data_IF_833707270326
#
_entry.id   IF_833707270326
#
_cell.length_a   1.000
_cell.length_b   1.000
_cell.length_c   1.000
_cell.angle_alpha   90.00
_cell.angle_beta   90.00
_cell.angle_gamma   90.00
#
_symmetry.space_group_name_H-M   'P 1'
#
loop_
_entity.id
_entity.type
_entity.pdbx_description
1 polymer ?
#
# COMPACT_ATOMS: atom_id res chain seq x y z
N UNK A 1 2.56 -6.55 -16.37
CA UNK A 1 1.54 -6.04 -16.41
C UNK A 1 0.83 -6.40 -14.90
N UNK A 2 0.50 -7.68 -14.89
CA UNK A 2 0.58 -8.14 -13.62
C UNK A 2 1.15 -7.55 -12.27
N UNK A 3 2.56 -8.03 -12.13
CA UNK A 3 3.54 -7.73 -11.27
C UNK A 3 3.54 -5.92 -10.98
N UNK A 4 3.57 -5.18 -12.08
CA UNK A 4 3.94 -3.85 -11.95
C UNK A 4 2.39 -3.38 -10.83
N UNK A 5 1.23 -4.17 -11.61
CA UNK A 5 -0.39 -3.48 -10.95
C UNK A 5 -0.38 -3.67 -8.89
N UNK A 6 0.61 -4.97 -8.80
CA UNK A 6 0.83 -5.99 -7.77
C UNK A 6 1.72 -4.77 -6.82
N UNK A 7 2.93 -4.24 -7.72
CA UNK A 7 3.68 -3.20 -6.97
C UNK A 7 2.97 -1.72 -6.65
N UNK A 8 2.37 -1.12 -7.86
CA UNK A 8 1.23 -0.02 -7.46
C UNK A 8 0.49 -0.33 -5.77
N UNK A 9 -0.05 -0.93 -5.85
CA UNK A 9 -0.44 -1.63 -4.63
C UNK A 9 0.13 -1.22 -3.17
N UNK A 10 1.09 -2.01 -3.40
CA UNK A 10 1.91 -2.17 -2.05
C UNK A 10 2.91 -0.79 -2.23
N UNK A 11 2.80 -0.26 -3.33
CA UNK A 11 2.96 1.06 -3.14
C UNK A 11 2.31 2.37 -2.55
N UNK A 12 1.07 2.21 -3.08
CA UNK A 12 0.04 3.20 -2.75
C UNK A 12 -0.41 2.73 -0.82
N UNK A 13 0.29 1.87 -0.35
CA UNK A 13 -0.54 1.09 0.83
C UNK A 13 0.96 1.03 1.43
N UNK A 14 1.62 0.81 1.46
CA UNK A 14 3.38 0.08 2.03
C UNK A 14 4.21 0.87 2.31
N UNK A 15 5.04 1.12 0.73
CA UNK A 15 6.57 0.87 0.78
C UNK A 15 6.97 2.95 1.35
N UNK A 16 6.77 4.12 0.84
CA UNK A 16 6.86 4.83 1.30
C UNK A 16 6.58 4.93 2.92
N UNK A 17 5.71 4.44 3.66
CA UNK A 17 5.24 4.71 4.96
C UNK A 17 5.90 3.82 5.91
N UNK A 18 6.31 2.63 5.38
CA UNK A 18 7.57 1.57 6.05
C UNK A 18 8.42 2.14 6.13
N UNK A 19 8.98 2.85 4.68
CA UNK A 19 10.80 3.06 4.78
C UNK A 19 10.74 4.16 5.59
N UNK A 20 9.65 5.32 5.88
CA UNK A 20 9.74 6.50 6.69
C UNK A 20 9.73 5.68 8.66
N UNK A 21 9.37 4.92 8.61
CA UNK A 21 8.90 4.10 9.90
C UNK A 21 10.10 3.64 10.26
N UNK A 22 11.03 2.93 9.60
CA UNK A 22 11.88 2.52 9.52
C UNK A 22 13.40 3.35 9.85
N UNK A 23 13.17 4.98 10.19
CA UNK A 23 14.04 4.93 10.81
C UNK A 23 13.85 5.41 12.24
N UNK A 24 12.76 4.93 12.45
CA UNK A 24 12.38 5.13 13.81
C UNK A 24 13.07 4.11 15.06
N UNK A 25 13.90 3.88 15.81
CA UNK A 25 15.13 2.62 16.33
C UNK A 25 14.06 2.28 17.18
N UNK A 26 12.85 2.91 17.84
CA UNK A 26 12.50 2.22 18.89
C UNK A 26 11.23 1.24 18.63
N UNK A 27 10.37 1.35 17.60
CA UNK A 27 8.85 1.63 17.16
C UNK A 27 9.41 -0.64 16.69
N UNK A 28 8.49 -1.29 17.56
CA UNK A 28 8.35 -2.65 17.40
C UNK A 28 7.87 -3.16 15.90
N UNK A 29 8.15 -4.01 15.05
CA UNK A 29 8.40 -4.09 13.77
C UNK A 29 6.80 -4.16 13.75
N UNK A 30 5.82 -5.04 14.72
CA UNK A 30 4.05 -5.04 13.98
C UNK A 30 4.15 -3.46 13.96
N UNK A 31 4.16 -2.97 15.12
CA UNK A 31 3.69 -1.07 15.16
C UNK A 31 4.49 -0.65 13.98
N UNK A 32 5.45 -1.32 13.38
CA UNK A 32 5.82 -0.36 11.92
C UNK A 32 5.06 -0.99 11.01
N UNK A 33 4.63 -2.43 10.55
CA UNK A 33 3.67 -2.85 10.01
C UNK A 33 2.48 -1.93 9.93
N UNK A 34 1.51 -1.91 10.91
CA UNK A 34 0.16 -0.99 10.86
C UNK A 34 0.60 0.11 10.55
N UNK A 35 1.48 0.27 11.00
CA UNK A 35 1.64 2.26 11.02
C UNK A 35 1.79 2.55 9.28
N UNK A 36 2.56 1.40 8.76
CA UNK A 36 3.03 2.33 7.20
C UNK A 36 1.72 2.20 6.87
N UNK A 37 0.61 1.45 6.85
CA UNK A 37 -0.66 2.00 6.21
C UNK A 37 -0.80 3.43 5.78
N UNK A 38 -1.44 3.82 6.74
CA UNK A 38 -2.21 5.06 6.73
C UNK A 38 -0.96 6.57 6.80
N UNK A 39 0.19 6.07 7.36
CA UNK A 39 1.87 6.95 6.37
C UNK A 39 1.59 6.87 5.06
N UNK A 40 1.49 5.37 4.64
CA UNK A 40 2.14 5.64 2.93
C UNK A 40 0.98 6.48 2.21
N UNK A 41 -0.43 6.21 2.72
CA UNK A 41 -1.18 7.37 1.97
C UNK A 41 -0.78 8.98 2.20
N UNK A 42 -0.36 9.47 3.25
CA UNK A 42 -0.31 10.43 3.48
C UNK A 42 1.14 11.40 2.70
N UNK A 43 1.65 9.92 2.72
CA UNK A 43 3.64 10.54 1.70
C UNK A 43 3.19 10.02 0.40
N UNK A 44 2.32 9.43 -0.09
CA UNK A 44 1.98 9.34 -1.42
C UNK A 44 1.06 10.64 -1.86
N UNK A 45 0.52 11.15 -0.93
CA UNK A 45 -0.56 12.21 -1.49
C UNK A 45 0.56 13.27 -1.63
N UNK A 46 1.09 13.71 -0.69
CA UNK A 46 2.27 14.79 -0.97
C UNK A 46 3.15 14.17 -1.85
N UNK A 47 3.96 13.29 -2.23
CA UNK A 47 4.59 13.18 -3.29
C UNK A 47 4.11 13.19 -4.62
N UNK A 48 2.99 12.54 -5.00
CA UNK A 48 2.24 12.82 -5.84
C UNK A 48 1.99 14.27 -6.38
N UNK A 49 1.05 15.12 -5.31
CA UNK A 49 1.09 16.37 -5.52
C UNK A 49 2.09 17.32 -6.09
N UNK A 50 3.17 17.10 -5.42
CA UNK A 50 5.09 17.53 -5.51
C UNK A 50 4.93 17.26 -6.84
N UNK A 51 5.05 15.91 -7.57
CA UNK A 51 5.51 15.64 -8.82
C UNK A 51 4.61 16.15 -9.90
N UNK A 52 3.13 16.19 -9.58
CA UNK A 52 1.98 17.04 -10.48
C UNK A 52 2.47 18.23 -10.94
N UNK A 53 2.44 19.41 -9.86
CA UNK A 53 3.30 20.57 -9.67
C UNK A 53 4.16 20.89 -10.68
N UNK A 54 5.23 19.90 -10.69
CA UNK A 54 6.54 20.07 -11.48
C UNK A 54 6.41 19.15 -12.56
N UNK A 55 5.52 19.01 -13.29
CA UNK A 55 5.24 17.97 -13.88
C UNK A 55 6.02 16.83 -14.47
N UNK A 56 6.32 16.08 -13.29
CA UNK A 56 7.27 15.19 -13.33
C UNK A 56 6.57 13.93 -12.93
N UNK A 57 5.44 13.74 -12.91
CA UNK A 57 4.58 12.40 -12.65
C UNK A 57 4.30 11.85 -13.70
N UNK A 58 5.77 10.87 -14.07
CA UNK A 58 5.90 9.89 -15.73
C UNK A 58 5.97 8.59 -14.76
N UNK A 59 5.98 7.49 -15.53
CA UNK A 59 6.09 6.33 -15.15
C UNK A 59 7.66 5.94 -15.20
N UNK A 60 8.62 6.72 -15.71
CA UNK A 60 9.83 6.29 -15.47
C UNK A 60 10.42 6.94 -14.30
N UNK A 61 9.67 8.10 -14.09
CA UNK A 61 10.51 8.78 -12.22
C UNK A 61 9.83 8.38 -11.38
N UNK A 62 8.52 7.86 -11.53
CA UNK A 62 7.90 6.95 -10.22
C UNK A 62 8.52 5.90 -10.05
N UNK A 63 9.02 5.21 -11.42
CA UNK A 63 9.66 3.80 -10.62
C UNK A 63 11.11 3.81 -10.44
N UNK A 64 11.63 5.37 -10.63
CA UNK A 64 12.97 5.30 -10.10
C UNK A 64 12.81 5.69 -8.46
N UNK A 65 11.65 6.18 -8.14
CA UNK A 65 11.20 6.82 -6.71
C UNK A 65 11.18 5.44 -5.68
N UNK A 66 10.62 4.45 -6.58
CA UNK A 66 9.82 3.33 -5.91
C UNK A 66 11.52 2.11 -6.24
N UNK A 67 12.24 2.44 -7.11
CA UNK A 67 13.58 1.83 -6.95
C UNK A 67 14.37 2.27 -5.34
N UNK A 68 14.64 3.36 -4.96
CA UNK A 68 15.53 4.10 -4.61
C UNK A 68 14.36 4.29 -3.21
N UNK A 69 13.17 3.80 -2.91
CA UNK A 69 13.14 3.28 -1.73
C UNK A 69 13.12 2.31 -1.33
N UNK A 70 12.93 0.95 -2.25
CA UNK A 70 13.43 0.18 -1.70
C UNK A 70 14.59 -0.37 -1.58
N UNK A 71 15.51 0.30 -2.24
CA UNK A 71 17.18 0.26 -1.97
C UNK A 71 17.41 0.81 -0.51
N UNK A 72 16.49 1.80 0.09
CA UNK A 72 16.77 2.94 0.56
C UNK A 72 16.31 1.40 2.20
N UNK A 73 15.33 0.99 1.93
CA UNK A 73 14.82 -0.09 2.92
C UNK A 73 15.90 -0.68 3.14
N UNK A 74 16.27 -1.32 1.79
CA UNK A 74 17.32 -2.68 1.78
C UNK A 74 18.29 -2.50 3.20
N UNK A 75 19.11 -1.81 2.30
CA UNK A 75 20.07 -0.51 2.98
C UNK A 75 20.23 -0.24 4.54
N UNK A 76 18.87 0.30 5.07
CA UNK A 76 18.37 -0.06 6.36
C UNK A 76 18.35 -1.04 6.98
N UNK A 77 17.73 -1.97 6.51
CA UNK A 77 17.31 -3.17 6.91
C UNK A 77 18.74 -3.94 7.37
N UNK A 78 19.72 -4.05 6.38
CA UNK A 78 21.33 -4.51 6.74
C UNK A 78 21.88 -3.97 7.33
N UNK A 79 21.68 -2.14 7.39
CA UNK A 79 22.57 -1.70 9.11
C UNK A 79 21.96 -2.34 10.27
N UNK A 80 21.08 -2.43 10.46
CA UNK A 80 20.08 -2.74 11.51
C UNK A 80 19.93 -3.94 12.01
N UNK A 81 20.00 -4.66 11.20
CA UNK A 81 19.67 -6.54 11.60
C UNK A 81 21.19 -6.94 10.97
N UNK A 82 22.08 -7.30 11.52
CA UNK A 82 23.07 -8.15 11.23
C UNK A 82 22.13 -9.41 10.18
N UNK A 83 22.49 -9.71 8.81
CA UNK A 83 22.18 -10.98 8.15
C UNK A 83 21.98 -11.59 8.87
N UNK A 84 23.17 -12.60 9.61
CA UNK A 84 23.20 -13.49 10.54
C UNK A 84 21.56 -13.24 11.98
N UNK A 85 21.16 -12.53 11.65
CA UNK A 85 20.29 -12.11 13.13
C UNK A 85 18.76 -12.34 12.13
N UNK A 86 18.38 -11.74 10.85
CA UNK A 86 17.44 -12.17 10.05
C UNK A 86 17.59 -13.66 9.95
N UNK A 87 18.43 -14.06 9.10
CA UNK A 87 18.44 -15.79 9.18
C UNK A 87 17.38 -16.48 10.30
N UNK A 88 18.77 -16.21 11.40
CA UNK A 88 18.32 -16.33 12.74
C UNK A 88 16.79 -16.58 13.29
N UNK A 89 16.37 -15.23 13.03
CA UNK A 89 14.69 -15.08 13.16
C UNK A 89 13.58 -15.77 12.05
N UNK A 90 14.01 -15.80 10.99
CA UNK A 90 13.71 -16.82 10.29
C UNK A 90 13.56 -18.07 10.32
N UNK A 91 14.86 -18.56 10.57
CA UNK A 91 14.99 -19.83 11.60
C UNK A 91 13.53 -20.35 12.66
N UNK A 92 13.79 -19.19 13.49
CA UNK A 92 12.98 -19.30 14.63
C UNK A 92 11.75 -19.26 13.97
N UNK A 93 11.25 -18.52 13.38
CA UNK A 93 9.75 -18.93 12.61
C UNK A 93 9.64 -19.64 12.18
N UNK A 94 10.19 -20.54 11.58
CA UNK A 94 10.57 -21.93 10.91
C UNK A 94 10.43 -23.34 12.13
N UNK A 95 11.18 -22.83 12.71
CA UNK A 95 11.29 -24.12 13.86
C UNK A 95 10.09 -23.69 15.21
N UNK A 96 9.58 -22.73 15.12
CA UNK A 96 8.18 -22.69 15.93
C UNK A 96 6.89 -23.32 15.22
N UNK A 97 7.07 -23.18 14.29
CA UNK A 97 6.35 -24.54 13.37
C UNK A 97 6.49 -25.74 13.74
N UNK A 98 7.30 -25.87 14.22
CA UNK A 98 7.89 -27.55 14.24
C UNK A 98 7.79 -28.14 15.49
N UNK A 99 7.90 -27.31 16.61
CA UNK A 99 7.87 -27.25 18.16
C UNK A 99 6.27 -26.77 18.62
N UNK A 100 5.38 -27.05 17.61
CA UNK A 100 4.11 -26.32 18.50
C UNK A 100 3.53 -26.82 19.76
N UNK A 101 4.12 -26.67 20.95
CA UNK A 101 3.37 -26.76 22.06
C UNK A 101 2.32 -25.70 21.55
N UNK A 102 0.83 -26.44 21.36
CA UNK A 102 -0.17 -25.50 21.36
C UNK A 102 -0.45 -24.06 22.08
N UNK A 103 -0.31 -22.95 21.23
CA UNK A 103 -0.16 -22.24 21.80
C UNK A 103 -1.51 -21.91 22.76
N UNK A 104 -1.48 -21.69 24.05
CA UNK A 104 -2.85 -21.69 24.82
C UNK A 104 -3.39 -20.07 24.11
N UNK A 105 -3.62 -20.18 23.12
CA UNK A 105 -4.60 -19.01 23.32
C UNK A 105 -6.09 -18.71 23.99
N UNK A 106 -5.42 -18.01 25.04
CA UNK A 106 -6.69 -18.28 25.73
C UNK A 106 -7.50 -16.75 24.39
N UNK A 107 -8.20 -17.78 24.06
CA UNK A 107 -9.55 -17.18 22.88
C UNK A 107 -10.75 -16.24 23.75
N UNK A 108 -10.42 -15.14 24.16
CA UNK A 108 -11.63 -14.04 24.52
C UNK A 108 -12.40 -14.05 23.57
N UNK A 109 -13.95 -14.01 23.99
CA UNK A 109 -15.02 -14.16 23.05
C UNK A 109 -14.69 -12.44 22.28
N UNK A 110 -13.95 -12.11 22.82
CA UNK A 110 -13.66 -10.59 22.33
C UNK A 110 -12.73 -10.78 20.78
N UNK A 111 -11.49 -11.74 20.94
CA UNK A 111 -10.59 -12.02 20.17
C UNK A 111 -10.90 -12.84 18.52
N UNK A 112 -12.35 -13.85 19.63
CA UNK A 112 -13.33 -14.63 18.61
C UNK A 112 -13.85 -13.70 17.15
N UNK A 113 -14.61 -12.88 18.12
CA UNK A 113 -15.38 -11.24 17.41
C UNK A 113 -14.50 -10.75 16.36
N UNK A 114 -13.41 -10.65 16.86
CA UNK A 114 -12.58 -9.61 15.98
C UNK A 114 -12.19 -10.96 14.77
N UNK A 115 -12.03 -11.76 14.93
CA UNK A 115 -11.17 -12.84 14.00
C UNK A 115 -12.73 -13.18 13.01
N UNK A 116 -13.41 -12.93 13.33
CA UNK A 116 -14.99 -13.37 12.63
C UNK A 116 -15.12 -12.06 11.75
N UNK A 117 -14.76 -10.99 12.62
CA UNK A 117 -15.50 -9.36 11.64
C UNK A 117 -14.06 -9.62 10.17
N UNK A 118 -12.77 -9.69 10.94
CA UNK A 118 -12.11 -9.52 9.86
C UNK A 118 -12.16 -10.72 8.86
N UNK A 119 -12.79 -12.17 9.37
CA UNK A 119 -12.86 -13.48 7.87
C UNK A 119 -14.28 -12.40 7.25
N UNK A 120 -15.22 -12.09 7.65
CA UNK A 120 -16.08 -11.44 7.08
C UNK A 120 -15.31 -10.11 5.91
N UNK A 121 -14.73 -9.47 6.51
CA UNK A 121 -14.34 -8.26 5.63
C UNK A 121 -12.96 -9.09 4.89
N UNK A 122 -12.82 -9.75 4.94
CA UNK A 122 -11.65 -10.39 4.11
C UNK A 122 -11.96 -11.28 2.76
N UNK A 123 -13.57 -11.50 3.18
CA UNK A 123 -14.50 -12.22 2.26
C UNK A 123 -15.13 -11.35 1.12
N UNK A 124 -15.62 -9.96 1.96
CA UNK A 124 -16.02 -8.53 0.84
C UNK A 124 -14.87 -7.87 0.11
N UNK A 125 -13.93 -7.49 0.80
CA UNK A 125 -12.82 -7.64 -0.08
C UNK A 125 -12.21 -8.19 -1.48
N UNK A 126 -12.30 -9.49 -0.75
CA UNK A 126 -11.84 -10.38 -2.36
C UNK A 126 -13.29 -10.89 -3.16
N UNK A 127 -14.06 -10.39 -2.61
CA UNK A 127 -15.53 -10.28 -3.68
C UNK A 127 -15.30 -9.23 -4.66
N UNK A 128 -14.77 -8.08 -3.99
CA UNK A 128 -14.69 -6.76 -5.06
C UNK A 128 -13.67 -6.49 -5.33
N UNK A 129 -12.67 -7.47 -5.13
CA UNK A 129 -11.29 -7.31 -6.08
C UNK A 129 -11.55 -7.77 -7.31
N UNK A 130 -11.33 -7.06 -8.13
CA UNK A 130 -11.12 -6.66 -9.75
C UNK A 130 -12.64 -6.66 -10.26
N UNK A 131 -13.93 -6.00 -9.68
CA UNK A 131 -14.50 -5.65 -10.16
C UNK A 131 -14.29 -4.11 -10.93
N UNK A 132 -14.78 -4.26 -11.93
CA UNK A 132 -14.63 -2.61 -12.62
C UNK A 132 -15.26 -1.47 -11.41
N UNK A 133 -14.63 -0.38 -11.89
CA UNK A 133 -15.56 0.64 -10.94
C UNK A 133 -16.59 0.96 -11.54
N UNK A 134 -18.03 0.56 -10.83
CA UNK A 134 -19.33 0.61 -11.32
C UNK A 134 -19.87 1.57 -10.94
N UNK A 135 -20.99 2.06 -11.50
CA UNK A 135 -21.80 3.30 -11.56
C UNK A 135 -21.69 4.48 -9.73
N UNK A 136 -21.74 5.48 -10.16
CA UNK A 136 -21.91 6.71 -9.49
C UNK A 136 -20.43 7.37 -8.88
N UNK A 137 -20.42 8.45 -7.76
CA UNK A 137 -18.70 9.13 -7.72
C UNK A 137 -17.65 7.95 -7.92
N UNK A 138 -17.50 6.96 -7.85
CA UNK A 138 -16.17 6.29 -8.21
C UNK A 138 -15.94 6.43 -9.52
N UNK A 139 -16.96 6.32 -10.59
CA UNK A 139 -16.63 5.97 -11.81
C UNK A 139 -17.14 7.52 -12.40
N UNK A 140 -17.70 8.12 -11.92
CA UNK A 140 -18.18 9.46 -12.97
C UNK A 140 -16.87 10.86 -12.61
N UNK A 141 -16.82 10.38 -10.93
CA UNK A 141 -15.53 11.21 -10.51
C UNK A 141 -14.36 11.40 -10.17
N UNK A 142 -14.11 10.12 -9.47
CA UNK A 142 -12.79 9.88 -8.76
C UNK A 142 -11.84 9.13 -9.55
N UNK A 143 -12.21 8.50 -10.62
CA UNK A 143 -11.67 7.50 -12.06
C UNK A 143 -11.03 8.53 -12.48
N UNK A 144 -12.23 9.46 -13.40
CA UNK A 144 -11.70 10.71 -14.46
C UNK A 144 -10.69 11.72 -13.71
N UNK A 145 -10.64 11.72 -12.29
CA UNK A 145 -9.71 12.50 -11.57
C UNK A 145 -8.56 12.20 -11.20
N UNK A 146 -8.58 10.68 -10.99
CA UNK A 146 -7.14 9.65 -11.58
C UNK A 146 -6.69 9.52 -12.34
N UNK A 147 -7.52 9.38 -13.53
CA UNK A 147 -6.43 9.92 -14.98
C UNK A 147 -6.17 11.44 -15.06
N UNK A 148 -6.92 12.28 -14.46
CA UNK A 148 -6.12 13.82 -14.76
C UNK A 148 -4.91 13.70 -13.81
N UNK A 149 -4.79 13.59 -12.53
CA UNK A 149 -3.61 13.42 -12.00
C UNK A 149 -2.68 12.56 -12.88
N UNK A 150 -3.21 10.97 -12.85
CA UNK A 150 -2.06 10.49 -14.10
C UNK A 150 -1.12 11.11 -15.09
N UNK A 151 -1.93 12.65 -15.67
CA UNK A 151 -1.84 13.40 -16.56
C UNK A 151 -0.55 14.56 -16.48
N UNK A 152 -0.38 14.89 -15.36
CA UNK A 152 -0.25 16.09 -14.29
C UNK A 152 -1.05 17.03 -14.71
N UNK A 153 -2.45 16.84 -14.34
CA UNK A 153 -3.43 17.85 -14.62
C UNK A 153 -4.14 17.59 -12.84
N UNK A 154 -3.98 18.87 -12.63
CA UNK A 154 -4.65 18.94 -11.08
C UNK A 154 -6.50 19.16 -11.43
N UNK A 155 -7.22 18.26 -11.49
CA UNK A 155 -8.69 18.14 -11.41
C UNK A 155 -9.27 19.77 -11.07
N UNK A 156 -10.55 19.91 -11.46
CA UNK A 156 -10.96 21.36 -11.72
C UNK A 156 -11.32 21.63 -9.79
N UNK A 157 -12.21 20.50 -9.79
CA UNK A 157 -12.91 20.21 -8.51
C UNK A 157 -11.64 19.68 -7.36
N UNK A 158 -11.11 20.67 -6.99
CA UNK A 158 -10.31 20.44 -5.40
C UNK A 158 -10.64 20.80 -3.97
N UNK A 159 -11.98 20.83 -4.26
CA UNK A 159 -13.03 21.23 -3.07
C UNK A 159 -13.48 19.85 -2.27
N UNK A 160 -13.64 18.65 -3.16
CA UNK A 160 -13.41 17.03 -2.44
C UNK A 160 -12.22 16.62 -2.46
N UNK A 161 -12.27 15.67 -1.64
CA UNK A 161 -11.24 14.66 -0.85
C UNK A 161 -10.67 14.56 -1.99
N UNK A 162 -9.07 14.20 -2.45
CA UNK A 162 -8.59 14.03 -3.65
C UNK A 162 -7.19 13.13 -2.98
N UNK A 163 -7.73 12.59 -2.49
CA UNK A 163 -6.78 11.28 -1.53
C UNK A 163 -7.13 10.13 -2.27
N UNK A 164 -8.01 9.99 -2.47
CA UNK A 164 -8.58 8.58 -3.17
C UNK A 164 -7.86 8.94 -4.51
N UNK A 165 -8.80 10.03 -5.63
CA UNK A 165 -7.96 9.99 -6.96
C UNK A 165 -6.69 9.57 -6.59
N UNK A 166 -5.96 10.71 -6.32
CA UNK A 166 -4.51 10.72 -6.07
C UNK A 166 -3.83 9.16 -5.75
N UNK A 167 -4.08 8.22 -5.25
CA UNK A 167 -4.08 6.93 -5.01
C UNK A 167 -4.36 5.75 -6.33
N UNK A 168 -5.41 6.26 -6.81
CA UNK A 168 -5.46 5.63 -7.75
C UNK A 168 -4.57 5.85 -9.28
N UNK A 169 -4.09 7.10 -9.16
CA UNK A 169 -3.56 7.28 -10.19
C UNK A 169 -1.98 6.48 -10.55
N UNK A 170 -1.47 6.10 -9.31
CA UNK A 170 -0.54 5.53 -9.09
C UNK A 170 -1.04 4.43 -9.88
N UNK A 171 -1.72 3.09 -10.28
CA UNK A 171 -1.80 2.36 -10.82
C UNK A 171 -1.82 2.81 -12.63
N UNK A 172 -2.60 3.78 -12.83
CA UNK A 172 -2.56 4.61 -14.01
C UNK A 172 -1.26 4.69 -14.52
N UNK A 173 -0.04 5.45 -13.73
CA UNK A 173 1.32 6.05 -13.95
C UNK A 173 2.37 4.51 -13.78
N UNK A 174 1.82 3.77 -13.28
CA UNK A 174 3.14 2.86 -13.44
C UNK A 174 2.52 1.90 -14.12
N UNK A 175 1.37 1.38 -14.88
CA UNK A 175 1.23 0.72 -15.78
C UNK A 175 0.62 1.15 -17.33
N UNK A 176 0.97 2.71 -17.27
CA UNK A 176 1.10 3.73 -18.60
C UNK A 176 -0.43 2.98 -19.29
N UNK A 177 -1.47 2.71 -18.75
CA UNK A 177 -2.51 2.22 -19.09
C UNK A 177 -3.93 3.13 -18.54
N UNK A 178 -4.94 3.45 -18.98
CA UNK A 178 -6.14 3.95 -18.12
C UNK A 178 -7.27 2.55 -17.96
N UNK A 179 -7.54 1.93 -18.97
CA UNK A 179 -7.63 0.32 -18.95
C UNK A 179 -7.59 -0.70 -17.05
N UNK A 180 -7.23 -0.24 -16.55
CA UNK A 180 -6.68 -1.06 -15.84
C UNK A 180 -7.22 -1.21 -14.06
N UNK A 181 -8.59 -0.04 -14.19
CA UNK A 181 -9.56 -0.25 -12.65
C UNK A 181 -9.44 -0.96 -12.14
N UNK A 182 -8.88 -2.43 -12.70
CA UNK A 182 -8.82 -3.45 -11.58
C UNK A 182 -7.55 -3.54 -10.34
N UNK A 183 -6.68 -2.95 -10.56
CA UNK A 183 -5.64 -1.94 -9.72
C UNK A 183 -6.00 -1.30 -9.18
N UNK A 184 -6.96 -0.41 -9.87
CA UNK A 184 -7.60 1.25 -9.44
C UNK A 184 -8.19 0.19 -8.15
N UNK A 185 -8.98 -0.34 -8.09
CA UNK A 185 -10.12 -0.57 -7.32
C UNK A 185 -9.66 -1.06 -6.17
N UNK A 186 -8.41 -2.20 -6.20
CA UNK A 186 -7.70 -2.87 -5.30
C UNK A 186 -7.27 -1.80 -4.26
N UNK A 187 -7.16 -0.35 -4.85
CA UNK A 187 -6.55 0.36 -3.84
C UNK A 187 -7.75 1.00 -2.53
N UNK A 188 -9.03 0.62 -2.85
CA UNK A 188 -10.23 0.84 -2.32
C UNK A 188 -10.46 0.12 -1.22
N UNK A 189 -9.99 -1.26 -1.27
CA UNK A 189 -10.16 -2.02 -0.09
C UNK A 189 -9.64 -2.07 0.83
N UNK A 190 -8.97 -1.15 1.36
CA UNK A 190 -8.53 -0.07 2.88
C UNK A 190 -9.70 0.71 3.30
N UNK A 191 -10.59 1.25 2.77
CA UNK A 191 -11.82 2.49 2.71
C UNK A 191 -12.48 1.73 2.93
#
# INVERSE_FOLDING_TARGET
MVLVGILSIFQAWFIPGFLFLLFYRKIKILDVIVLSLPLSLVINYILIYVLVNLNLYSQSIFFIIILLEIILIFSILIQRYSINFLISEIDKFFSMEKNSKLININFSLINLIILLLLVVYSFYALKNLGQPVQAGDPLDMWNKWAISWSKNEIPYHVEYPQAVPILYSISYVLLNSYEVEYFTSAVCLIY
#
